data_IF_996090036761
#
_entry.id   IF_996090036761
#
_cell.length_a   1.000
_cell.length_b   1.000
_cell.length_c   1.000
_cell.angle_alpha   90.00
_cell.angle_beta   90.00
_cell.angle_gamma   90.00
#
_symmetry.space_group_name_H-M   'P 1'
#
loop_
_entity.id
_entity.type
_entity.pdbx_description
1 polymer ?
#
# COMPACT_ATOMS: atom_id res chain seq x y z
N UNK A 1 -17.53 -7.32 -31.71
CA UNK A 1 -16.19 -7.00 -30.83
C UNK A 1 -16.17 -5.28 -30.36
N UNK A 2 -16.86 -5.27 -29.55
CA UNK A 2 -17.47 -4.20 -28.69
C UNK A 2 -16.23 -3.35 -28.04
N UNK A 3 -15.70 -2.35 -28.63
CA UNK A 3 -14.22 -1.75 -27.56
C UNK A 3 -15.41 -1.07 -27.13
N UNK A 4 -15.15 -1.39 -25.52
CA UNK A 4 -15.32 -0.67 -24.31
C UNK A 4 -14.29 0.39 -24.27
N UNK A 5 -14.94 1.24 -24.87
CA UNK A 5 -14.45 2.94 -24.74
C UNK A 5 -15.32 3.38 -23.66
N UNK A 6 -14.62 2.77 -22.35
CA UNK A 6 -15.16 3.64 -21.20
C UNK A 6 -13.57 4.23 -20.73
N UNK A 7 -13.28 5.81 -20.78
CA UNK A 7 -12.60 6.36 -20.08
C UNK A 7 -11.76 5.24 -18.52
N UNK A 8 -11.63 4.41 -18.78
CA UNK A 8 -10.92 4.00 -17.28
C UNK A 8 -9.78 5.24 -17.15
N UNK A 9 -9.93 6.14 -16.70
CA UNK A 9 -8.73 6.73 -15.65
C UNK A 9 -8.09 5.75 -14.95
N UNK A 10 -6.85 5.83 -15.51
CA UNK A 10 -5.78 4.63 -14.73
C UNK A 10 -5.68 4.74 -13.55
N UNK A 11 -6.37 3.69 -12.37
CA UNK A 11 -6.13 3.67 -11.10
C UNK A 11 -4.76 3.92 -10.88
N UNK A 12 -4.51 4.43 -9.87
CA UNK A 12 -3.40 5.49 -9.42
C UNK A 12 -3.21 4.72 -8.13
N UNK A 13 -2.01 4.07 -7.55
CA UNK A 13 -1.71 3.73 -6.63
C UNK A 13 -0.51 4.54 -5.84
N UNK A 14 -0.01 4.82 -4.79
CA UNK A 14 0.94 4.76 -3.55
C UNK A 14 0.99 4.21 -2.95
N UNK A 15 2.04 3.39 -2.34
CA UNK A 15 2.90 2.38 -1.40
C UNK A 15 2.93 3.26 0.25
N UNK A 16 2.52 3.49 0.83
CA UNK A 16 3.42 3.05 2.20
C UNK A 16 3.60 2.01 3.54
N UNK A 17 4.39 2.03 3.60
CA UNK A 17 5.06 0.51 3.77
C UNK A 17 6.19 0.13 4.54
N UNK A 18 6.51 -0.75 5.73
CA UNK A 18 7.29 -0.95 5.92
C UNK A 18 7.49 -3.14 6.18
N UNK A 19 8.82 -3.45 6.04
CA UNK A 19 8.79 -5.12 6.01
C UNK A 19 8.86 -5.45 4.20
N UNK A 20 8.52 -7.11 4.35
CA UNK A 20 9.34 -7.25 2.96
C UNK A 20 7.99 -7.96 1.84
N UNK A 21 6.80 -8.00 2.84
CA UNK A 21 5.64 -8.34 2.17
C UNK A 21 5.15 -7.21 1.34
N UNK A 22 5.22 -5.95 1.47
CA UNK A 22 4.91 -4.99 0.65
C UNK A 22 5.50 -4.77 -0.68
N UNK A 23 7.23 -5.20 -0.58
CA UNK A 23 8.16 -5.24 -1.49
C UNK A 23 7.64 -6.24 -2.33
N UNK A 24 7.05 -7.65 -2.05
CA UNK A 24 6.50 -8.81 -3.10
C UNK A 24 5.31 -8.18 -3.50
N UNK A 25 4.20 -7.99 -3.14
CA UNK A 25 3.28 -7.07 -3.60
C UNK A 25 3.59 -5.93 -4.67
N UNK A 26 4.68 -5.02 -4.46
CA UNK A 26 4.72 -4.10 -5.58
C UNK A 26 5.92 -5.09 -6.65
N UNK A 27 6.81 -5.72 -6.27
CA UNK A 27 7.76 -6.47 -6.94
C UNK A 27 6.40 -7.07 -8.02
N UNK A 28 5.89 -7.98 -7.76
CA UNK A 28 4.23 -8.48 -8.27
C UNK A 28 3.99 -7.74 -9.30
N UNK A 29 3.01 -6.20 -9.12
CA UNK A 29 2.42 -5.60 -9.95
C UNK A 29 3.14 -5.33 -10.59
N UNK A 30 4.54 -4.41 -10.34
CA UNK A 30 5.35 -4.03 -11.90
C UNK A 30 6.22 -5.57 -12.48
N UNK A 31 5.89 -6.40 -11.90
CA UNK A 31 6.31 -7.74 -13.02
C UNK A 31 7.76 -8.05 -12.96
N UNK A 32 8.66 -7.65 -12.00
CA UNK A 32 10.01 -8.34 -11.80
C UNK A 32 10.28 -9.36 -11.92
N UNK A 33 11.06 -9.40 -13.16
CA UNK A 33 11.72 -10.72 -13.42
C UNK A 33 12.56 -11.69 -12.91
N UNK A 34 12.47 -11.05 -11.37
CA UNK A 34 12.98 -11.90 -9.96
C UNK A 34 12.10 -12.37 -9.27
N UNK A 35 11.29 -11.73 -9.39
CA UNK A 35 9.58 -11.94 -8.19
C UNK A 35 9.59 -13.64 -8.07
N UNK A 36 9.30 -14.04 -9.47
CA UNK A 36 8.66 -15.22 -9.22
C UNK A 36 9.60 -16.35 -9.29
N UNK A 37 9.39 -17.13 -8.21
CA UNK A 37 10.36 -18.26 -7.66
C UNK A 37 10.10 -19.60 -8.14
N UNK A 38 8.12 -19.89 -8.26
CA UNK A 38 7.55 -21.41 -8.46
C UNK A 38 8.30 -22.31 -9.06
N UNK A 39 8.85 -22.03 -10.57
CA UNK A 39 9.36 -22.97 -10.87
C UNK A 39 10.97 -22.94 -10.68
N UNK A 40 11.27 -22.05 -10.26
CA UNK A 40 12.74 -22.28 -9.88
C UNK A 40 13.62 -22.54 -11.11
N UNK A 41 14.78 -23.25 -11.36
CA UNK A 41 15.98 -23.18 -12.50
C UNK A 41 14.88 -23.98 -13.72
N UNK A 42 13.48 -24.34 -13.64
CA UNK A 42 12.98 -24.67 -14.73
C UNK A 42 12.01 -23.13 -15.18
N UNK A 43 12.54 -22.14 -14.82
CA UNK A 43 11.38 -21.00 -15.23
C UNK A 43 11.29 -20.96 -16.96
N UNK A 44 9.70 -21.01 -16.94
CA UNK A 44 10.12 -20.41 -18.45
C UNK A 44 9.74 -19.68 -18.64
N UNK A 45 9.79 -18.40 -18.22
CA UNK A 45 9.60 -16.68 -18.30
C UNK A 45 7.52 -16.52 -18.07
N UNK A 46 6.89 -17.62 -17.85
CA UNK A 46 5.48 -17.26 -18.40
C UNK A 46 4.37 -16.51 -17.72
N UNK A 47 4.92 -15.22 -16.66
CA UNK A 47 4.56 -14.36 -16.23
C UNK A 47 4.66 -13.25 -16.85
N UNK A 48 6.02 -13.25 -17.46
CA UNK A 48 6.88 -11.63 -17.60
C UNK A 48 5.98 -11.54 -19.44
N UNK A 49 6.00 -9.69 -19.18
CA UNK A 49 5.59 -9.39 -20.74
C UNK A 49 3.74 -9.45 -20.77
N UNK A 50 3.36 -10.30 -19.55
CA UNK A 50 1.92 -10.05 -20.12
C UNK A 50 1.13 -9.18 -19.14
N UNK A 51 1.77 -8.21 -18.55
CA UNK A 51 1.11 -7.36 -17.50
C UNK A 51 2.63 -6.60 -16.88
N UNK A 52 2.01 -5.01 -16.78
CA UNK A 52 3.23 -4.67 -15.83
C UNK A 52 1.90 -3.06 -15.50
N UNK A 53 2.17 -3.09 -13.97
CA UNK A 53 1.25 -1.96 -13.50
C UNK A 53 1.98 -0.59 -13.16
N UNK A 54 3.45 -0.80 -13.55
CA UNK A 54 4.76 0.26 -13.20
C UNK A 54 4.10 1.81 -13.27
N UNK A 55 3.18 1.66 -14.12
CA UNK A 55 2.68 3.39 -14.95
C UNK A 55 1.57 3.77 -13.96
N UNK A 56 0.57 3.06 -13.25
CA UNK A 56 0.09 3.02 -11.71
C UNK A 56 0.52 3.46 -10.79
N UNK A 57 1.70 3.29 -10.60
CA UNK A 57 2.33 3.39 -9.17
C UNK A 57 2.90 4.66 -8.65
N UNK A 58 2.61 5.86 -8.30
CA UNK A 58 3.15 7.11 -8.12
C UNK A 58 4.35 7.13 -7.17
N UNK A 59 4.29 6.56 -6.28
CA UNK A 59 5.49 6.22 -5.35
C UNK A 59 5.01 4.69 -4.71
N UNK A 60 6.46 4.78 -4.18
CA UNK A 60 6.89 3.45 -3.23
C UNK A 60 7.19 3.80 -1.92
N UNK A 61 6.91 3.85 -0.68
CA UNK A 61 7.55 4.85 0.55
C UNK A 61 7.61 3.85 1.06
N UNK A 62 8.97 3.33 1.59
CA UNK A 62 9.43 2.82 2.80
C UNK A 62 9.64 3.74 4.12
N UNK A 63 9.08 3.42 5.25
CA UNK A 63 8.89 4.19 6.46
C UNK A 63 9.40 3.09 7.54
N UNK A 64 10.21 3.60 8.67
CA UNK A 64 10.89 2.91 9.73
C UNK A 64 9.66 1.61 10.19
N UNK A 65 9.87 0.30 10.86
CA UNK A 65 9.55 -0.73 10.88
C UNK A 65 8.87 -0.62 12.48
N UNK A 66 7.50 -1.41 12.14
CA UNK A 66 7.03 -1.15 13.91
C UNK A 66 8.06 -1.46 14.97
N UNK A 67 9.02 -2.11 14.84
CA UNK A 67 10.44 -2.69 16.08
C UNK A 67 11.23 -1.91 15.84
N UNK A 68 11.60 -0.73 15.40
CA UNK A 68 11.94 0.20 15.41
C UNK A 68 11.61 1.99 16.09
N UNK A 69 10.02 1.33 16.48
CA UNK A 69 9.41 2.45 16.72
C UNK A 69 9.26 2.30 18.40
N UNK A 70 9.16 3.15 19.22
CA UNK A 70 8.61 3.22 20.49
C UNK A 70 6.89 2.62 20.24
N UNK A 71 6.69 1.72 21.44
CA UNK A 71 5.51 0.74 21.52
C UNK A 71 4.39 1.86 21.29
N UNK A 72 4.56 3.42 21.89
CA UNK A 72 3.37 4.55 22.02
C UNK A 72 3.68 5.52 21.32
N UNK A 73 3.52 5.87 20.25
CA UNK A 73 3.73 7.23 19.81
C UNK A 73 3.02 8.67 19.71
N UNK A 74 3.51 9.85 20.74
CA UNK A 74 2.90 10.63 20.80
C UNK A 74 2.42 11.49 19.32
N UNK A 75 3.74 11.04 18.10
CA UNK A 75 3.08 12.74 16.83
C UNK A 75 3.11 11.67 15.91
N UNK A 76 2.54 10.39 15.51
CA UNK A 76 2.78 9.86 14.49
C UNK A 76 2.78 10.50 13.00
N UNK A 77 2.93 11.54 13.04
CA UNK A 77 3.46 12.50 11.26
C UNK A 77 4.48 12.80 11.39
N UNK A 78 5.67 12.50 12.31
CA UNK A 78 6.78 12.32 12.20
C UNK A 78 7.67 11.64 11.72
N UNK A 79 6.57 9.97 11.48
CA UNK A 79 7.62 9.16 11.09
C UNK A 79 6.99 8.54 9.31
N UNK A 80 5.42 9.60 8.92
CA UNK A 80 4.88 9.56 7.68
C UNK A 80 5.66 10.44 7.01
N UNK A 81 5.97 9.92 5.26
CA UNK A 81 6.10 10.68 4.82
C UNK A 81 6.00 12.22 4.50
N UNK A 82 6.57 13.66 4.33
CA UNK A 82 6.48 14.27 4.22
C UNK A 82 5.06 15.23 3.51
N UNK A 83 5.44 14.77 2.21
CA UNK A 83 4.55 14.64 0.99
C UNK A 83 4.52 13.21 0.57
N UNK A 84 2.90 13.02 0.25
CA UNK A 84 3.11 11.69 -1.41
C UNK A 84 1.83 12.82 -2.57
N UNK A 85 2.32 12.15 -3.58
CA UNK A 85 1.51 12.27 -4.83
C UNK A 85 -0.14 12.09 -4.72
N UNK A 86 -0.05 12.88 -5.31
CA UNK A 86 -2.34 12.60 -5.61
C UNK A 86 -2.26 11.68 -6.01
N UNK A 87 -3.24 10.33 -5.45
CA UNK A 87 -3.71 8.82 -6.08
C UNK A 87 -5.18 8.73 -5.53
N UNK A 88 -4.93 7.77 -6.13
CA UNK A 88 -6.57 7.23 -6.03
C UNK A 88 -6.98 6.33 -4.90
N UNK A 89 -5.57 5.32 -4.58
CA UNK A 89 -5.26 4.41 -3.50
C UNK A 89 -4.26 4.80 -2.85
N UNK A 90 -3.92 4.49 -1.75
CA UNK A 90 -2.57 3.96 -0.87
C UNK A 90 -2.89 2.50 -0.42
N UNK A 91 -1.98 2.12 -0.70
CA UNK A 91 -1.66 0.63 0.21
C UNK A 91 -0.67 0.39 0.98
N UNK A 92 -0.99 0.37 2.19
CA UNK A 92 -0.59 0.78 3.34
C UNK A 92 -0.43 -0.96 4.47
N UNK A 93 0.77 -1.24 4.19
CA UNK A 93 1.20 -2.54 5.07
C UNK A 93 2.63 -2.92 5.72
N UNK A 94 2.25 -3.57 6.49
CA UNK A 94 3.67 -3.75 7.93
C UNK A 94 3.75 -2.07 9.04
N UNK A 95 2.91 -1.19 8.76
CA UNK A 95 3.28 -0.25 9.13
C UNK A 95 2.46 -0.38 11.06
N UNK A 96 3.22 0.27 11.95
CA UNK A 96 2.72 0.62 13.24
C UNK A 96 1.62 1.05 13.45
N UNK A 97 0.61 0.46 14.17
CA UNK A 97 -0.33 0.70 15.16
C UNK A 97 -1.03 2.35 14.79
N UNK A 98 -0.24 2.83 15.88
CA UNK A 98 -0.39 4.48 15.43
C UNK A 98 0.01 5.14 14.13
N UNK A 99 0.91 4.61 13.72
CA UNK A 99 1.05 5.41 12.32
C UNK A 99 -0.23 4.71 11.30
N UNK A 100 -1.17 3.60 11.46
CA UNK A 100 -1.60 3.68 10.55
C UNK A 100 -3.39 3.85 11.11
N UNK A 101 -3.38 4.22 12.68
CA UNK A 101 -4.74 5.30 12.91
C UNK A 101 -4.37 6.47 12.24
N UNK A 102 -3.47 7.42 12.36
CA UNK A 102 -3.21 8.57 12.14
C UNK A 102 -2.87 8.25 10.46
N UNK A 103 -3.03 7.48 9.61
CA UNK A 103 -3.22 7.54 8.27
C UNK A 103 -3.91 7.98 7.62
N UNK A 104 -5.55 7.37 7.20
CA UNK A 104 -6.63 8.22 6.94
C UNK A 104 -6.87 9.58 6.90
N UNK A 105 -6.17 10.31 7.68
CA UNK A 105 -6.33 11.91 8.17
C UNK A 105 -4.91 12.49 7.19
N UNK A 106 -3.77 11.67 7.52
CA UNK A 106 -2.47 12.22 6.47
C UNK A 106 -2.82 11.66 4.68
N UNK A 107 -3.73 10.85 4.40
CA UNK A 107 -3.43 10.56 3.22
C UNK A 107 -4.80 11.68 2.33
N UNK A 108 -5.91 12.01 3.12
CA UNK A 108 -6.90 13.18 3.06
C UNK A 108 -5.98 14.49 2.88
N UNK A 109 -5.34 15.04 3.26
CA UNK A 109 -4.56 15.93 2.91
C UNK A 109 -3.82 16.06 1.67
N UNK A 110 -3.21 14.82 1.02
CA UNK A 110 -2.61 14.32 0.33
C UNK A 110 -3.57 14.03 -1.41
N UNK A 111 -5.25 13.84 -1.15
CA UNK A 111 -6.65 13.65 -2.05
C UNK A 111 -6.07 12.14 -2.48
N UNK A 112 -5.85 11.32 -1.40
CA UNK A 112 -5.81 10.13 -1.35
C UNK A 112 -7.51 9.50 -1.45
N UNK A 113 -7.80 8.95 -2.19
CA UNK A 113 -9.27 8.30 -2.30
C UNK A 113 -9.87 7.02 -1.14
N UNK A 114 -8.88 6.56 -1.07
CA UNK A 114 -8.93 5.40 -0.48
C UNK A 114 -8.05 4.46 0.07
N UNK A 115 -8.11 3.13 0.89
CA UNK A 115 -6.87 2.78 1.83
C UNK A 115 -7.17 1.43 1.50
N UNK A 116 -6.03 0.58 1.55
CA UNK A 116 -6.18 -0.66 1.66
C UNK A 116 -5.00 -1.09 2.35
N UNK A 117 -5.43 -2.02 3.37
CA UNK A 117 -4.72 -2.47 4.07
C UNK A 117 -4.27 -3.80 4.35
N UNK A 118 -3.63 -4.57 3.82
CA UNK A 118 -3.47 -6.31 3.74
C UNK A 118 -3.03 -6.74 5.39
N UNK A 119 -3.45 -7.37 5.82
CA UNK A 119 -3.76 -8.07 6.92
C UNK A 119 -2.67 -9.55 6.22
N UNK A 120 -1.64 -9.51 6.90
CA UNK A 120 -0.84 -10.88 7.42
C UNK A 120 -0.71 -11.73 8.62
N UNK A 121 -0.80 -11.09 9.48
CA UNK A 121 -1.01 -11.35 10.83
C UNK A 121 -2.17 -10.66 11.49
N UNK A 122 -2.68 -11.45 11.98
CA UNK A 122 -3.89 -10.47 12.82
C UNK A 122 -3.85 -9.86 14.04
N UNK A 123 -2.29 -9.94 14.85
CA UNK A 123 -1.47 -8.95 15.51
C UNK A 123 -1.05 -7.64 15.22
N UNK A 124 -1.00 -7.65 13.69
CA UNK A 124 -0.63 -5.98 12.98
C UNK A 124 -1.86 -5.44 12.75
N UNK A 125 -3.17 -6.20 12.50
CA UNK A 125 -4.32 -5.32 12.67
C UNK A 125 -5.46 -5.67 13.79
N UNK A 126 -5.28 -5.83 15.16
CA UNK A 126 -6.40 -6.48 15.46
C UNK A 126 -7.56 -5.95 15.29
N UNK A 127 -9.11 -6.42 15.94
CA UNK A 127 -10.02 -6.39 15.52
C UNK A 127 -10.64 -4.40 15.41
N UNK A 128 -10.26 -4.12 17.48
CA UNK A 128 -10.43 -2.99 17.64
C UNK A 128 -9.32 -1.93 16.59
N UNK A 129 -8.44 -2.18 16.70
CA UNK A 129 -7.65 -1.08 14.98
C UNK A 129 -8.43 -1.04 13.65
N UNK A 130 -8.50 -2.03 13.51
CA UNK A 130 -9.22 -2.40 12.27
C UNK A 130 -10.82 -1.28 12.11
N UNK A 131 -11.44 -1.44 13.12
CA UNK A 131 -12.70 -0.74 13.36
C UNK A 131 -12.40 0.87 13.60
N UNK A 132 -11.26 1.17 14.07
CA UNK A 132 -10.90 2.64 14.78
C UNK A 132 -10.34 3.27 13.07
N UNK A 133 -9.88 2.53 12.30
CA UNK A 133 -9.30 2.71 11.04
C UNK A 133 -10.39 2.88 10.10
N UNK A 134 -11.41 2.06 9.99
CA UNK A 134 -12.63 1.96 9.52
C UNK A 134 -13.62 3.13 9.72
N UNK A 135 -13.92 3.47 10.97
CA UNK A 135 -14.40 4.98 11.59
C UNK A 135 -13.49 5.86 11.05
N UNK A 136 -12.19 6.28 10.69
CA UNK A 136 -11.68 7.36 10.92
C UNK A 136 -11.91 7.18 9.04
N UNK A 137 -11.60 6.61 8.00
CA UNK A 137 -11.61 6.44 6.52
C UNK A 137 -12.66 7.20 6.55
N UNK A 138 -14.09 6.86 7.50
CA UNK A 138 -15.30 7.31 6.59
C UNK A 138 -15.73 8.64 7.08
N UNK A 139 -15.21 8.98 8.28
CA UNK A 139 -14.88 10.51 8.56
C UNK A 139 -14.12 11.65 7.85
N UNK A 140 -12.78 10.56 7.65
CA UNK A 140 -12.13 11.62 6.49
C UNK A 140 -12.81 11.48 4.44
N UNK A 141 -14.19 10.47 4.52
CA UNK A 141 -14.65 10.18 3.06
C UNK A 141 -13.43 9.71 2.68
N UNK A 142 -13.01 8.42 2.79
CA UNK A 142 -12.01 7.16 1.88
C UNK A 142 -12.86 6.35 1.94
#
# INVERSE_FOLDING_TARGET
MLTLTGNLENLTLIFIYSGEFAERVIRNLINDPSFCKSCGLYCDYCKYNVYSYVQNIRAAIQIPSPDQLPQFIDEPRRYLPRKVPEADLCIASGLHKDLLLELPRYLREFRVKGLIVPIEDFLEVPSGLKRQVEEECLEQGL
#
